data_IF_328934208838
#
_entry.id   IF_328934208838
#
_cell.length_a   1.000
_cell.length_b   1.000
_cell.length_c   1.000
_cell.angle_alpha   90.00
_cell.angle_beta   90.00
_cell.angle_gamma   90.00
#
_symmetry.space_group_name_H-M   'P 1'
#
loop_
_entity.id
_entity.type
_entity.pdbx_description
1 polymer ?
#
# COMPACT_ATOMS: atom_id res chain seq x y z
N UNK A 1 -38.92 13.23 -10.04
CA UNK A 1 -38.15 12.77 -10.44
C UNK A 1 -37.39 12.65 -9.22
N UNK A 2 -36.95 11.05 -9.22
CA UNK A 2 -36.44 10.63 -8.16
C UNK A 2 -34.55 11.23 -7.89
N UNK A 3 -34.66 12.13 -6.71
CA UNK A 3 -33.36 12.38 -6.48
C UNK A 3 -32.45 11.49 -6.13
N UNK A 4 -31.46 12.04 -6.57
CA UNK A 4 -29.90 10.57 -6.21
C UNK A 4 -29.85 10.41 -4.83
N UNK A 5 -29.23 9.13 -4.23
CA UNK A 5 -28.51 9.23 -3.23
C UNK A 5 -27.68 10.14 -2.89
N UNK A 6 -26.48 10.48 -4.57
CA UNK A 6 -25.27 11.47 -4.32
C UNK A 6 -26.13 13.07 -4.00
N UNK A 7 -27.30 13.69 -4.61
CA UNK A 7 -27.27 14.47 -4.72
C UNK A 7 -28.10 15.07 -3.38
N UNK A 8 -28.65 14.03 -2.80
CA UNK A 8 -29.03 14.34 -1.38
C UNK A 8 -27.75 14.21 -0.55
N UNK A 9 -26.76 13.84 -0.71
CA UNK A 9 -25.20 13.85 -0.02
C UNK A 9 -25.18 14.65 -0.49
N UNK A 10 -24.89 15.39 -1.73
CA UNK A 10 -24.12 16.99 -1.79
C UNK A 10 -24.89 18.06 -1.08
N UNK A 11 -26.91 17.90 -0.87
CA UNK A 11 -27.40 18.75 0.01
C UNK A 11 -26.89 18.34 1.22
N UNK A 12 -26.62 17.35 1.71
CA UNK A 12 -26.74 17.36 3.44
C UNK A 12 -25.33 18.15 3.68
N UNK A 13 -24.41 17.72 2.35
CA UNK A 13 -22.68 18.39 2.65
C UNK A 13 -22.57 20.00 2.63
N UNK A 14 -23.24 20.12 1.60
CA UNK A 14 -22.81 21.85 1.16
C UNK A 14 -23.98 22.48 1.46
N UNK A 15 -25.28 22.13 1.82
CA UNK A 15 -26.45 23.14 2.58
C UNK A 15 -27.24 23.52 0.90
N UNK A 16 -28.33 24.21 1.24
CA UNK A 16 -28.74 25.25 0.50
C UNK A 16 -28.18 26.06 -0.35
N UNK A 17 -27.24 25.86 -1.19
CA UNK A 17 -26.03 26.49 -2.02
C UNK A 17 -26.57 26.67 -3.45
N UNK A 18 -26.44 27.59 -4.07
CA UNK A 18 -25.91 27.56 -5.49
C UNK A 18 -25.30 26.39 -6.41
N UNK A 19 -25.49 26.14 -7.25
CA UNK A 19 -24.90 25.26 -8.24
C UNK A 19 -23.10 25.61 -8.85
N UNK A 20 -23.67 27.03 -8.72
CA UNK A 20 -22.37 27.86 -8.96
C UNK A 20 -21.18 27.52 -7.98
N UNK A 21 -21.76 28.13 -6.63
CA UNK A 21 -20.74 27.98 -5.22
C UNK A 21 -20.64 26.84 -4.88
N UNK A 22 -21.22 25.55 -5.44
CA UNK A 22 -20.54 23.91 -5.34
C UNK A 22 -19.48 24.35 -5.87
N UNK A 23 -19.63 24.47 -7.68
CA UNK A 23 -18.80 24.64 -8.19
C UNK A 23 -17.60 25.34 -8.27
N UNK A 24 -18.11 26.42 -8.06
CA UNK A 24 -16.39 27.65 -7.55
C UNK A 24 -15.49 26.67 -5.94
N UNK A 25 -16.07 26.40 -5.21
CA UNK A 25 -15.66 25.32 -4.18
C UNK A 25 -14.91 24.41 -4.07
N UNK A 26 -15.28 23.65 -5.07
CA UNK A 26 -14.98 22.02 -5.96
C UNK A 26 -13.93 22.37 -6.96
N UNK A 27 -14.10 23.13 -7.69
CA UNK A 27 -13.12 24.18 -9.13
C UNK A 27 -13.28 22.91 -9.99
N UNK A 28 -14.35 22.95 -10.36
CA UNK A 28 -15.24 21.99 -11.34
C UNK A 28 -16.11 22.97 -12.31
N UNK A 29 -16.80 22.74 -13.60
CA UNK A 29 -17.32 23.60 -14.00
C UNK A 29 -18.78 23.25 -13.76
N UNK A 30 -20.12 24.83 -13.04
CA UNK A 30 -21.02 24.62 -12.88
C UNK A 30 -22.10 23.49 -13.52
N UNK A 31 -22.14 23.23 -14.75
CA UNK A 31 -22.59 22.20 -15.86
C UNK A 31 -22.50 21.08 -15.23
N UNK A 32 -21.58 20.50 -14.39
CA UNK A 32 -21.53 19.50 -13.47
C UNK A 32 -22.42 19.01 -12.35
N UNK A 33 -22.38 20.62 -11.67
CA UNK A 33 -23.29 20.35 -10.56
C UNK A 33 -24.89 20.26 -10.87
N UNK A 34 -25.51 20.82 -11.99
CA UNK A 34 -26.44 20.92 -12.63
C UNK A 34 -27.16 19.53 -12.75
N UNK A 35 -26.08 18.90 -13.55
CA UNK A 35 -25.85 17.64 -13.98
C UNK A 35 -27.03 16.54 -12.38
N UNK A 36 -25.95 16.62 -11.35
CA UNK A 36 -25.95 16.05 -10.71
C UNK A 36 -27.32 16.29 -9.81
N UNK A 37 -27.80 17.75 -10.00
CA UNK A 37 -29.24 17.83 -9.74
C UNK A 37 -30.08 17.53 -10.36
N UNK A 38 -30.34 17.36 -11.48
CA UNK A 38 -30.72 16.45 -12.32
C UNK A 38 -31.01 15.10 -12.46
N UNK A 39 -30.23 14.05 -11.57
CA UNK A 39 -30.28 13.31 -11.25
C UNK A 39 -28.74 11.63 -12.40
N UNK A 40 -28.08 12.75 -12.74
CA UNK A 40 -26.93 11.98 -13.41
C UNK A 40 -25.80 11.78 -12.07
N UNK A 41 -24.87 10.49 -12.49
CA UNK A 41 -24.09 9.85 -11.40
C UNK A 41 -22.75 10.79 -11.84
N UNK A 42 -21.86 11.01 -10.99
CA UNK A 42 -20.95 12.13 -11.16
C UNK A 42 -19.42 11.21 -11.50
N UNK A 43 -18.90 11.78 -12.01
CA UNK A 43 -17.74 11.46 -12.43
C UNK A 43 -16.82 10.97 -11.05
N UNK A 44 -15.92 10.20 -10.98
CA UNK A 44 -15.10 9.56 -9.70
C UNK A 44 -14.32 11.00 -9.24
N UNK A 45 -13.41 11.46 -10.36
CA UNK A 45 -12.77 12.29 -10.30
C UNK A 45 -13.57 13.57 -9.85
N UNK A 46 -14.86 13.92 -9.85
CA UNK A 46 -15.76 14.96 -9.47
C UNK A 46 -16.15 14.95 -7.49
N UNK A 47 -16.36 13.09 -7.27
CA UNK A 47 -16.33 12.77 -6.18
C UNK A 47 -15.19 13.17 -5.34
N UNK A 48 -14.57 12.67 -5.97
CA UNK A 48 -12.99 13.27 -5.04
C UNK A 48 -12.54 14.24 -4.64
N UNK A 49 -12.47 15.49 -5.73
CA UNK A 49 -12.46 16.95 -5.65
C UNK A 49 -13.84 17.13 -4.72
N UNK A 50 -14.83 16.93 -4.87
CA UNK A 50 -16.14 17.09 -3.92
C UNK A 50 -15.75 17.09 -2.57
N UNK A 51 -15.39 15.50 -1.86
CA UNK A 51 -15.09 15.28 -0.50
C UNK A 51 -14.11 16.06 -0.26
N UNK A 52 -12.82 15.92 -0.81
CA UNK A 52 -11.83 17.05 -0.54
C UNK A 52 -12.28 18.67 -0.38
N UNK A 53 -13.01 18.82 -1.27
CA UNK A 53 -12.83 20.47 -1.09
C UNK A 53 -13.79 20.72 0.31
N UNK A 54 -14.56 19.86 0.56
CA UNK A 54 -15.97 19.82 1.89
C UNK A 54 -15.28 18.94 2.88
N UNK A 55 -14.06 18.40 3.37
CA UNK A 55 -13.56 17.43 4.45
C UNK A 55 -13.49 16.36 4.49
N UNK A 56 -14.99 15.82 3.39
CA UNK A 56 -15.53 14.44 3.97
C UNK A 56 -14.39 13.70 3.81
N UNK A 57 -14.88 12.29 4.30
CA UNK A 57 -14.34 11.21 3.69
C UNK A 57 -14.39 10.78 2.45
N UNK A 58 -13.71 10.59 1.07
CA UNK A 58 -13.70 9.80 -0.40
C UNK A 58 -14.06 8.85 0.00
N UNK A 59 -14.34 7.76 0.62
CA UNK A 59 -15.13 6.62 0.93
C UNK A 59 -16.33 6.50 0.92
N UNK A 60 -16.69 7.65 2.31
CA UNK A 60 -18.21 7.65 2.44
C UNK A 60 -18.79 8.80 0.37
N UNK A 61 -17.99 9.64 0.37
CA UNK A 61 -18.53 10.10 -1.00
C UNK A 61 -18.64 8.94 -2.16
N UNK A 62 -17.78 8.25 -2.49
CA UNK A 62 -17.69 7.06 -2.93
C UNK A 62 -19.05 5.84 -3.04
N UNK A 63 -19.57 5.48 -1.93
CA UNK A 63 -20.78 5.14 -1.92
C UNK A 63 -21.63 5.77 -1.79
N UNK A 64 -22.10 7.33 -1.08
CA UNK A 64 -22.95 8.00 -2.04
C UNK A 64 -23.13 8.14 -3.31
N UNK A 65 -22.09 8.18 -3.78
CA UNK A 65 -22.21 8.34 -5.65
C UNK A 65 -22.16 6.90 -6.17
N UNK A 66 -22.18 5.53 -5.60
CA UNK A 66 -22.34 4.20 -6.00
C UNK A 66 -21.43 3.58 -6.81
N UNK A 67 -20.81 4.16 -6.25
CA UNK A 67 -19.30 3.69 -6.67
C UNK A 67 -18.87 2.16 -6.18
N UNK A 68 -18.84 2.36 -4.70
CA UNK A 68 -18.62 1.03 -4.03
C UNK A 68 -19.97 1.14 -2.98
N UNK A 69 -20.11 -0.01 -2.58
CA UNK A 69 -21.59 -0.39 -1.62
C UNK A 69 -21.09 0.32 -0.29
N UNK A 70 -22.32 0.37 0.63
CA UNK A 70 -22.06 0.68 2.05
C UNK A 70 -21.30 -0.56 2.86
N UNK A 71 -21.13 -1.83 2.48
CA UNK A 71 -20.82 -2.75 3.15
C UNK A 71 -18.87 -2.73 2.74
N UNK A 72 -18.49 -2.12 1.34
CA UNK A 72 -17.11 -1.79 1.10
C UNK A 72 -16.86 -0.83 1.97
N UNK A 73 -17.75 0.22 2.10
CA UNK A 73 -17.25 1.33 2.61
C UNK A 73 -17.46 1.36 4.32
N UNK A 74 -17.74 0.08 4.43
CA UNK A 74 -17.27 -0.19 5.79
C UNK A 74 -16.48 -1.18 5.63
N UNK A 75 -15.61 -1.50 5.13
CA UNK A 75 -14.67 -2.21 5.55
C UNK A 75 -13.15 -1.14 6.23
N UNK A 76 -12.98 -1.05 7.19
CA UNK A 76 -12.03 -0.14 8.53
C UNK A 76 -11.08 -1.27 8.41
N UNK A 77 -10.01 -1.05 8.10
CA UNK A 77 -8.49 -1.32 8.52
C UNK A 77 -8.28 -0.80 10.05
N UNK A 78 -9.25 -1.83 10.73
CA UNK A 78 -8.91 -1.31 12.34
C UNK A 78 -7.43 -1.43 12.78
N UNK A 79 -7.06 -0.38 12.82
CA UNK A 79 -5.68 -0.53 13.61
C UNK A 79 -5.76 -1.02 14.84
N UNK A 80 -6.23 -1.83 15.63
CA UNK A 80 -6.61 -2.28 16.82
C UNK A 80 -4.99 -2.28 17.78
N UNK A 81 -5.37 -1.14 18.69
CA UNK A 81 -4.42 -1.47 19.76
C UNK A 81 -4.10 -2.52 20.77
N UNK A 82 -2.69 -3.04 20.67
CA UNK A 82 -2.71 -4.34 21.50
C UNK A 82 -3.67 -4.30 23.03
N UNK A 83 -3.66 -2.82 23.09
CA UNK A 83 -4.51 -2.82 24.45
C UNK A 83 -6.21 -3.28 24.33
N UNK A 84 -6.64 -3.18 23.03
CA UNK A 84 -7.80 -3.30 22.62
C UNK A 84 -8.25 -5.00 22.29
N UNK A 85 -6.92 -6.05 22.13
CA UNK A 85 -6.77 -7.29 22.67
C UNK A 85 -6.95 -7.95 23.32
N UNK A 86 -7.91 -9.00 23.22
CA UNK A 86 -7.07 -9.95 25.13
C UNK A 86 -5.84 -10.42 25.01
N UNK A 87 -5.76 -11.00 26.28
CA UNK A 87 -4.10 -11.41 26.17
C UNK A 87 -4.02 -12.79 25.80
N UNK A 88 -5.70 -13.27 25.57
CA UNK A 88 -5.15 -15.02 24.61
C UNK A 88 -5.01 -14.40 23.06
N UNK A 89 -5.22 -13.66 22.59
CA UNK A 89 -5.55 -13.37 20.87
C UNK A 89 -4.30 -12.17 21.07
N UNK A 90 -3.71 -11.77 22.10
CA UNK A 90 -2.53 -11.01 22.36
C UNK A 90 -1.28 -12.39 22.00
N UNK A 91 -1.56 -13.41 22.87
CA UNK A 91 -0.23 -14.48 22.92
C UNK A 91 -0.80 -15.51 21.73
N UNK A 92 -1.99 -15.45 21.16
CA UNK A 92 -1.70 -16.17 19.31
C UNK A 92 -1.08 -15.50 18.64
N UNK A 93 -1.12 -14.00 18.60
CA UNK A 93 -0.66 -13.32 17.34
C UNK A 93 0.70 -13.53 17.70
N UNK A 94 1.05 -13.62 19.14
CA UNK A 94 2.48 -13.30 19.26
C UNK A 94 3.28 -14.54 18.52
N UNK A 95 2.36 -15.80 19.09
CA UNK A 95 3.11 -17.02 18.52
C UNK A 95 3.02 -17.32 17.01
N UNK A 96 1.76 -17.01 16.49
CA UNK A 96 2.03 -16.64 14.89
C UNK A 96 2.81 -15.93 14.49
N UNK A 97 3.54 -14.79 14.45
CA UNK A 97 5.27 -13.96 14.63
C UNK A 97 6.07 -14.71 14.37
N UNK A 98 6.00 -15.28 15.69
CA UNK A 98 7.01 -16.14 15.69
C UNK A 98 7.30 -17.46 15.06
N UNK A 99 6.13 -18.05 14.58
CA UNK A 99 6.10 -18.87 13.41
C UNK A 99 6.39 -18.62 11.99
N UNK A 100 5.60 -17.13 11.77
CA UNK A 100 5.73 -16.56 10.43
C UNK A 100 7.51 -16.54 10.36
N UNK A 101 8.24 -15.76 11.26
CA UNK A 101 9.54 -15.60 11.23
C UNK A 101 10.61 -16.84 11.18
N UNK A 102 9.94 -17.80 12.11
CA UNK A 102 10.59 -19.20 11.75
C UNK A 102 10.20 -19.70 10.31
N UNK A 103 9.45 -19.95 9.49
CA UNK A 103 9.21 -20.13 8.25
C UNK A 103 10.01 -19.28 7.11
N UNK A 104 10.05 -17.86 7.77
CA UNK A 104 10.93 -16.75 6.91
C UNK A 104 12.47 -17.29 6.59
N UNK A 105 12.80 -17.55 7.76
CA UNK A 105 14.12 -18.17 8.16
C UNK A 105 14.41 -19.21 7.46
N UNK A 106 13.61 -20.12 7.02
CA UNK A 106 13.88 -21.54 6.43
C UNK A 106 14.41 -21.52 4.70
N UNK A 107 14.14 -20.14 4.01
CA UNK A 107 14.08 -19.31 2.31
C UNK A 107 16.11 -18.92 2.55
N UNK A 108 16.49 -18.69 3.45
CA UNK A 108 17.94 -18.02 3.02
C UNK A 108 18.61 -18.93 3.73
N UNK A 109 18.62 -20.41 3.35
CA UNK A 109 20.06 -21.33 3.94
C UNK A 109 19.88 -22.46 3.19
N UNK A 110 19.87 -22.51 1.65
CA UNK A 110 19.77 -23.43 0.67
C UNK A 110 20.92 -22.99 -0.66
N UNK A 111 21.81 -22.72 -0.38
CA UNK A 111 22.69 -23.04 -1.56
C UNK A 111 24.56 -23.08 -0.87
N UNK A 112 24.57 -23.88 -0.61
CA UNK A 112 26.15 -24.07 0.02
C UNK A 112 26.22 -25.72 -0.40
N UNK A 113 26.82 -25.78 -1.84
CA UNK A 113 27.56 -26.70 -2.51
C UNK A 113 28.74 -26.69 -2.64
N UNK A 114 30.02 -27.02 -1.79
CA UNK A 114 31.44 -27.73 -1.92
C UNK A 114 32.36 -27.06 -2.61
N UNK A 115 33.62 -26.85 -2.36
CA UNK A 115 34.28 -27.95 -1.32
C UNK A 115 35.79 -27.42 -2.11
N UNK A 116 36.72 -27.43 -0.51
CA UNK A 116 37.96 -26.52 -0.19
C UNK A 116 39.31 -27.57 -1.01
N UNK A 117 39.94 -26.51 -1.84
CA UNK A 117 41.50 -26.95 -1.67
C UNK A 117 41.96 -28.47 -1.60
N UNK A 118 42.27 -28.64 -2.71
CA UNK A 118 43.64 -29.82 -2.62
C UNK A 118 44.91 -28.84 -2.43
N UNK A 119 45.14 -29.02 -0.98
CA UNK A 119 46.98 -29.25 -1.05
C UNK A 119 47.36 -30.33 -0.27
N UNK A 120 48.68 -31.13 -0.59
CA UNK A 120 49.34 -32.09 0.22
C UNK A 120 49.33 -33.52 -0.48
N UNK A 121 49.86 -33.88 -1.13
CA UNK A 121 50.71 -34.76 -1.08
C UNK A 121 52.05 -35.17 -2.05
N UNK A 122 53.00 -34.55 -2.29
CA UNK A 122 54.43 -35.19 -2.44
C UNK A 122 54.87 -36.21 -3.34
N UNK A 123 56.26 -35.62 -3.95
CA UNK A 123 57.66 -36.37 -4.30
C UNK A 123 58.02 -36.25 -5.53
N UNK A 124 59.14 -35.29 -5.64
CA UNK A 124 59.99 -35.77 -6.29
C UNK A 124 59.72 -35.58 -7.98
N UNK A 125 60.90 -34.89 -8.70
CA UNK A 125 62.10 -35.28 -9.37
C UNK A 125 63.18 -33.52 -9.44
N UNK A 126 64.12 -33.65 -9.12
CA UNK A 126 65.48 -33.23 -9.66
C UNK A 126 65.94 -32.46 -11.10
N UNK A 127 66.65 -31.12 -10.95
CA UNK A 127 67.17 -31.38 -12.02
C UNK A 127 67.09 -29.69 -12.95
N UNK A 128 67.88 -28.46 -12.73
CA UNK A 128 68.75 -28.02 -12.15
C UNK A 128 69.59 -27.16 -13.26
N UNK A 129 70.29 -26.65 -12.54
CA UNK A 129 71.34 -25.26 -13.56
C UNK A 129 70.88 -23.85 -13.47
N UNK A 130 71.47 -23.13 -13.09
CA UNK A 130 72.47 -22.37 -11.98
C UNK A 130 72.89 -21.51 -13.30
N UNK A 131 73.43 -20.03 -12.88
CA UNK A 131 73.99 -18.76 -13.50
C UNK A 131 73.00 -17.48 -13.55
N UNK A 132 72.90 -16.55 -13.03
CA UNK A 132 74.39 -16.10 -12.29
C UNK A 132 74.17 -14.32 -12.08
N UNK A 133 75.06 -14.44 -11.58
CA UNK A 133 75.85 -12.26 -11.51
C UNK A 133 74.73 -11.55 -10.95
N UNK A 134 74.79 -10.86 -10.04
CA UNK A 134 75.80 -9.69 -9.51
C UNK A 134 75.87 -8.76 -10.94
N UNK A 135 74.66 -7.29 -10.67
CA UNK A 135 75.69 -5.79 -9.69
C UNK A 135 74.59 -5.17 -9.64
N UNK A 136 74.90 -4.53 -8.51
CA UNK A 136 75.08 -3.08 -8.02
C UNK A 136 74.16 -2.11 -8.68
N UNK A 137 74.70 -0.82 -7.93
CA UNK A 137 74.04 0.71 -7.54
C UNK A 137 72.81 1.42 -7.77
#
# INVERSE_FOLDING_TARGET
>A
MNETRWWKYVQVVAGDVQAKEIADVVGIDKSNVTRWKQGSRPAVEFVLKFARAYGRSVIEALAESEYITDDEANIREVKIGAEDLSEVDLARELLGRVERRASSNVTVGRFGVRGSAQDERAVAKKKGRDRGEDTDA
#
